data_IF_567514087343
#
_entry.id   IF_567514087343
#
_cell.length_a   1.000
_cell.length_b   1.000
_cell.length_c   1.000
_cell.angle_alpha   90.00
_cell.angle_beta   90.00
_cell.angle_gamma   90.00
#
_symmetry.space_group_name_H-M   'P 1'
#
loop_
_entity.id
_entity.type
_entity.pdbx_description
1 polymer ?
#
# COMPACT_ATOMS: atom_id res chain seq x y z
N UNK A 1 -11.42 -13.05 -23.12
CA UNK A 1 -11.90 -12.44 -22.64
C UNK A 1 -11.00 -11.30 -21.89
N UNK A 2 -11.84 -10.20 -22.10
CA UNK A 2 -10.82 -8.73 -22.23
C UNK A 2 -10.82 -9.27 -20.40
N UNK A 3 -9.48 -9.25 -20.08
CA UNK A 3 -9.46 -8.84 -18.39
C UNK A 3 -9.49 -7.51 -18.25
N UNK A 4 -10.88 -6.91 -17.88
CA UNK A 4 -10.73 -5.41 -17.15
C UNK A 4 -9.58 -5.03 -17.10
N UNK A 5 -10.09 -3.76 -16.97
CA UNK A 5 -8.43 -2.57 -16.60
C UNK A 5 -8.53 -2.74 -15.28
N UNK A 6 -7.69 -3.21 -14.62
CA UNK A 6 -7.46 -3.31 -13.47
C UNK A 6 -7.25 -2.06 -12.62
N UNK A 7 -8.36 -1.48 -11.50
CA UNK A 7 -8.32 0.06 -11.01
C UNK A 7 -7.62 0.21 -10.28
N UNK A 8 -6.73 -0.96 -9.13
CA UNK A 8 -6.22 -0.83 -7.97
C UNK A 8 -5.16 -1.49 -8.12
N UNK A 9 -3.85 -1.15 -7.98
CA UNK A 9 -2.32 -1.92 -7.84
C UNK A 9 -2.13 -1.99 -6.53
N UNK A 10 -1.95 -3.35 -6.18
CA UNK A 10 -1.33 -3.53 -4.68
C UNK A 10 -0.24 -3.79 -4.74
N UNK A 11 0.95 -2.87 -4.70
CA UNK A 11 2.37 -3.49 -4.27
C UNK A 11 2.70 -3.96 -2.77
N UNK A 12 2.35 -5.26 -2.82
CA UNK A 12 2.58 -5.95 -1.23
C UNK A 12 4.05 -5.99 -1.07
N UNK A 13 4.66 -5.67 0.02
CA UNK A 13 5.97 -5.64 0.45
C UNK A 13 5.60 -6.16 1.81
N UNK A 14 5.61 -7.69 1.95
CA UNK A 14 6.18 -8.64 3.17
C UNK A 14 7.14 -9.93 2.94
N UNK A 15 8.27 -9.64 3.75
CA UNK A 15 9.44 -10.60 3.55
C UNK A 15 8.79 -12.43 3.25
N UNK A 16 8.13 -12.61 4.08
CA UNK A 16 7.02 -13.64 4.15
C UNK A 16 5.57 -13.36 4.97
N UNK A 17 5.12 -13.43 3.31
CA UNK A 17 3.52 -13.37 3.84
C UNK A 17 2.66 -14.68 3.78
N UNK A 18 3.46 -15.66 4.21
CA UNK A 18 2.77 -16.92 4.63
C UNK A 18 3.01 -17.04 6.15
N UNK A 19 3.75 -16.39 6.79
CA UNK A 19 3.74 -16.06 7.94
C UNK A 19 3.34 -15.12 8.99
N UNK A 20 2.58 -13.79 7.83
CA UNK A 20 2.28 -12.90 8.15
C UNK A 20 0.41 -13.18 8.62
N UNK A 21 0.32 -12.56 9.56
CA UNK A 21 -1.11 -12.93 10.22
C UNK A 21 -1.82 -11.85 9.12
N UNK A 22 -1.33 -10.47 9.91
CA UNK A 22 -2.00 -9.19 9.33
C UNK A 22 -2.44 -8.88 8.17
N UNK A 23 -0.68 -8.57 7.39
CA UNK A 23 -0.53 -8.55 6.26
C UNK A 23 -1.62 -9.29 4.75
N UNK A 24 -1.19 -10.39 5.69
CA UNK A 24 -2.13 -12.13 5.04
C UNK A 24 -3.46 -11.56 5.02
N UNK A 25 -4.19 -11.30 6.28
CA UNK A 25 -5.40 -10.88 6.61
C UNK A 25 -6.28 -10.01 5.27
N UNK A 26 -5.17 -8.56 5.14
CA UNK A 26 -5.48 -7.30 4.55
C UNK A 26 -5.53 -7.95 3.16
N UNK A 27 -4.88 -8.25 2.50
CA UNK A 27 -4.49 -8.84 1.39
C UNK A 27 -5.78 -9.54 0.91
N UNK A 28 -6.02 -10.93 1.87
CA UNK A 28 -6.91 -12.10 1.28
C UNK A 28 -8.51 -10.99 1.27
N UNK A 29 -8.50 -10.28 2.02
CA UNK A 29 -9.72 -9.79 2.09
C UNK A 29 -10.35 -8.94 0.85
N UNK A 30 -9.47 -8.50 -0.47
CA UNK A 30 -9.28 -7.94 -1.39
C UNK A 30 -8.52 -8.31 -2.59
N UNK A 31 -8.33 -9.39 -2.18
CA UNK A 31 -7.83 -10.26 -3.52
C UNK A 31 -8.83 -11.29 -4.75
N UNK A 32 -10.31 -11.03 -4.39
CA UNK A 32 -10.89 -11.51 -4.99
C UNK A 32 -11.50 -10.57 -5.91
N UNK A 33 -11.67 -9.20 -5.66
CA UNK A 33 -12.02 -8.50 -6.09
C UNK A 33 -11.42 -8.31 -7.54
N UNK A 34 -12.36 -8.06 -8.63
CA UNK A 34 -12.23 -8.10 -10.31
C UNK A 34 -10.94 -6.79 -10.39
N UNK A 35 -11.51 -5.69 -10.23
CA UNK A 35 -10.69 -4.17 -9.99
C UNK A 35 -9.45 -4.28 -9.21
N UNK A 36 -9.17 -5.71 -8.78
CA UNK A 36 -7.91 -5.13 -7.44
C UNK A 36 -6.52 -6.48 -8.53
N UNK A 37 -5.59 -5.63 -8.38
CA UNK A 37 -3.96 -6.19 -8.80
C UNK A 37 -3.41 -6.14 -7.64
N UNK A 38 -2.76 -7.34 -7.20
CA UNK A 38 -2.12 -7.68 -6.14
C UNK A 38 -0.37 -7.73 -6.70
N UNK A 39 0.63 -7.30 -6.45
CA UNK A 39 1.68 -7.85 -6.91
C UNK A 39 2.80 -8.07 -5.63
N UNK A 40 3.29 -9.29 -5.34
CA UNK A 40 3.77 -9.41 -4.27
C UNK A 40 5.58 -9.18 -4.45
N UNK A 41 5.90 -8.10 -3.89
CA UNK A 41 7.28 -7.71 -4.18
C UNK A 41 8.82 -8.30 -4.03
N UNK A 42 7.97 -9.17 -2.96
CA UNK A 42 9.38 -10.44 -2.30
C UNK A 42 9.19 -11.83 -3.65
N UNK A 43 8.02 -12.21 -4.29
CA UNK A 43 7.80 -13.35 -4.98
C UNK A 43 8.56 -12.63 -6.18
N UNK A 44 7.97 -11.67 -6.79
CA UNK A 44 8.45 -10.78 -8.54
C UNK A 44 9.89 -10.27 -7.81
N UNK A 45 10.64 -10.35 -6.98
CA UNK A 45 11.89 -9.86 -6.80
C UNK A 45 12.97 -10.12 -8.00
N UNK A 46 13.38 -8.99 -8.38
CA UNK A 46 14.55 -9.25 -9.45
C UNK A 46 15.62 -9.48 -8.97
N UNK A 47 16.63 -10.57 -9.93
CA UNK A 47 18.08 -10.53 -9.49
C UNK A 47 18.44 -9.40 -9.45
N UNK A 48 18.60 -8.50 -10.06
CA UNK A 48 19.34 -7.63 -10.64
C UNK A 48 18.26 -5.99 -10.50
N UNK A 49 17.84 -5.83 -11.23
CA UNK A 49 16.55 -4.28 -11.17
C UNK A 49 15.33 -4.92 -11.79
N UNK A 50 14.36 -3.99 -11.28
CA UNK A 50 13.05 -4.31 -11.55
C UNK A 50 12.76 -3.89 -13.40
N UNK A 51 12.08 -4.46 -14.02
CA UNK A 51 11.61 -4.16 -15.61
C UNK A 51 10.75 -2.89 -15.71
N UNK A 52 11.26 -1.90 -15.69
CA UNK A 52 10.65 -0.42 -15.96
C UNK A 52 9.38 -0.19 -16.69
N UNK A 53 9.48 -1.32 -17.90
CA UNK A 53 8.75 -0.81 -19.24
C UNK A 53 7.00 -1.88 -19.05
N UNK A 54 7.18 -3.03 -18.27
CA UNK A 54 6.57 -3.75 -17.47
C UNK A 54 6.00 -3.30 -16.47
N UNK A 55 6.65 -2.51 -15.69
CA UNK A 55 6.07 -1.52 -14.37
C UNK A 55 5.08 -0.30 -14.96
N UNK A 56 5.44 0.28 -16.02
CA UNK A 56 4.86 1.49 -16.53
C UNK A 56 3.71 0.63 -17.04
N UNK A 57 3.59 -0.43 -18.02
CA UNK A 57 2.53 -0.52 -18.52
C UNK A 57 1.09 -0.60 -17.10
N UNK A 58 1.72 -1.66 -16.24
CA UNK A 58 1.03 -2.34 -15.22
C UNK A 58 0.16 -0.63 -14.73
N UNK A 59 1.18 0.36 -13.94
CA UNK A 59 0.64 1.03 -12.91
C UNK A 59 0.01 2.11 -14.51
N UNK A 60 -0.17 2.29 -15.56
CA UNK A 60 -0.40 3.29 -16.50
C UNK A 60 -1.87 3.28 -16.58
N UNK A 61 -2.19 1.73 -16.76
CA UNK A 61 -3.58 1.51 -16.68
C UNK A 61 -4.52 1.32 -14.80
N UNK A 62 -3.62 1.57 -13.80
CA UNK A 62 -4.22 1.99 -12.29
C UNK A 62 -5.04 3.11 -12.41
N UNK A 63 -5.74 2.97 -12.03
CA UNK A 63 -6.11 5.00 -11.21
C UNK A 63 -5.69 4.90 -9.80
N UNK A 64 -5.51 3.47 -9.19
CA UNK A 64 -4.77 4.28 -7.35
C UNK A 64 -3.90 3.17 -7.36
N UNK A 65 -2.90 3.22 -6.50
CA UNK A 65 -1.63 2.74 -6.29
C UNK A 65 -1.90 2.92 -4.54
N UNK A 66 -1.43 1.45 -4.14
CA UNK A 66 -1.51 0.83 -2.65
C UNK A 66 0.08 0.40 -2.22
N UNK A 67 0.44 0.95 -1.30
CA UNK A 67 1.94 0.12 -0.54
C UNK A 67 1.30 -0.10 0.58
N UNK A 68 1.37 -1.84 0.64
CA UNK A 68 0.85 -2.71 1.71
C UNK A 68 2.17 -3.39 2.14
N UNK A 69 2.26 -3.02 3.89
CA UNK A 69 3.51 -3.80 4.23
C UNK A 69 3.37 -3.71 5.47
N UNK A 70 4.13 -4.31 6.82
CA UNK A 70 4.51 -4.20 7.78
C UNK A 70 5.76 -3.20 8.30
N UNK A 71 5.53 -2.45 9.31
CA UNK A 71 6.23 -1.44 10.03
C UNK A 71 7.35 -1.99 10.29
N UNK A 72 8.80 -1.89 9.56
CA UNK A 72 9.65 -2.67 10.29
C UNK A 72 11.15 -1.38 10.33
N UNK A 73 11.49 -1.13 11.30
CA UNK A 73 12.45 -0.31 11.90
C UNK A 73 11.90 1.32 11.77
N UNK A 74 10.49 1.77 11.54
CA UNK A 74 9.81 2.69 11.50
C UNK A 74 9.69 3.35 9.89
N UNK A 75 9.51 2.10 9.02
CA UNK A 75 9.56 2.07 7.81
C UNK A 75 9.13 0.96 6.72
N UNK A 76 8.99 0.94 5.63
CA UNK A 76 8.79 -0.11 4.64
C UNK A 76 9.93 -1.18 4.92
N UNK A 77 9.43 -2.56 4.28
CA UNK A 77 10.63 -3.72 3.81
C UNK A 77 11.43 -2.99 2.46
N UNK A 78 12.66 -3.47 2.44
CA UNK A 78 13.91 -2.77 1.26
C UNK A 78 13.30 -3.23 0.58
N UNK A 79 12.50 -4.20 0.09
CA UNK A 79 12.30 -4.48 -1.43
C UNK A 79 10.86 -3.16 -1.69
N UNK A 80 10.14 -2.44 -1.03
CA UNK A 80 9.68 -1.62 -1.31
C UNK A 80 10.36 -0.05 -1.80
N UNK A 81 11.24 0.22 -0.67
CA UNK A 81 12.07 1.23 -1.03
C UNK A 81 13.25 0.73 -2.52
N UNK A 82 13.59 -0.42 -3.00
CA UNK A 82 14.06 -0.89 -4.28
C UNK A 82 13.17 -0.12 -5.57
N UNK A 83 11.72 -0.45 -4.90
CA UNK A 83 10.90 -0.40 -6.21
C UNK A 83 10.63 1.08 -6.34
N UNK A 84 10.31 2.20 -5.59
CA UNK A 84 10.73 2.88 -5.67
C UNK A 84 11.96 3.70 -6.08
N UNK A 85 12.76 3.35 -5.71
CA UNK A 85 14.22 3.87 -6.34
C UNK A 85 14.20 4.07 -7.37
N UNK A 86 14.02 2.49 -8.48
CA UNK A 86 14.17 1.94 -9.32
C UNK A 86 12.93 2.55 -10.27
N UNK A 87 12.03 1.86 -10.25
CA UNK A 87 10.54 2.17 -10.87
C UNK A 87 9.76 3.63 -10.65
N UNK A 88 9.23 4.10 -9.76
CA UNK A 88 8.46 5.08 -8.88
C UNK A 88 9.36 6.32 -9.16
N UNK A 89 10.88 6.69 -9.66
CA UNK A 89 11.08 7.50 -9.60
C UNK A 89 11.67 8.02 -11.27
N UNK A 90 11.57 6.95 -12.01
CA UNK A 90 11.20 6.87 -13.71
C UNK A 90 9.77 7.26 -13.63
N UNK A 91 8.43 6.46 -13.16
CA UNK A 91 7.09 7.02 -13.17
C UNK A 91 6.69 7.99 -13.00
N UNK A 92 7.51 8.66 -11.67
CA UNK A 92 7.08 10.48 -11.10
C UNK A 92 7.37 11.08 -12.23
N UNK A 93 8.32 11.06 -13.16
CA UNK A 93 8.80 11.95 -14.54
C UNK A 93 7.90 11.76 -15.39
N UNK A 94 6.76 10.65 -15.77
CA UNK A 94 5.93 10.52 -16.66
C UNK A 94 4.17 10.80 -16.08
N UNK A 95 3.55 10.76 -16.97
CA UNK A 95 1.77 11.20 -16.71
C UNK A 95 1.67 10.14 -16.49
N UNK A 96 2.10 9.23 -16.15
CA UNK A 96 1.97 7.17 -15.85
C UNK A 96 1.08 7.34 -14.31
N UNK A 97 1.74 8.35 -13.71
CA UNK A 97 1.14 8.38 -11.84
C UNK A 97 0.77 9.57 -11.71
N UNK A 98 0.64 10.76 -12.06
CA UNK A 98 0.07 12.01 -12.02
C UNK A 98 -1.66 11.97 -12.00
N UNK A 99 -2.33 13.06 -10.88
CA UNK A 99 -3.39 12.82 -10.69
C UNK A 99 -4.23 11.09 -9.89
N UNK A 100 -3.21 10.01 -9.78
CA UNK A 100 -3.70 8.68 -9.28
C UNK A 100 -3.66 8.77 -7.44
N UNK A 101 -4.42 8.23 -7.47
CA UNK A 101 -4.21 7.98 -5.66
C UNK A 101 -3.50 7.07 -5.05
N UNK A 102 -2.54 7.63 -4.47
CA UNK A 102 -1.87 6.77 -3.56
C UNK A 102 -2.63 6.51 -2.25
N UNK A 103 -2.42 5.35 -1.84
CA UNK A 103 -2.91 4.96 -0.06
C UNK A 103 -1.50 4.39 0.04
N UNK A 104 -1.37 4.23 1.93
CA UNK A 104 -0.69 3.13 2.40
C UNK A 104 -1.25 2.57 3.22
N UNK A 105 -1.36 1.08 3.19
CA UNK A 105 -1.98 0.38 4.19
C UNK A 105 -0.44 -0.57 5.21
N UNK A 106 -0.40 -0.16 6.65
CA UNK A 106 0.62 -0.21 6.98
C UNK A 106 0.03 -1.33 8.62
N UNK A 107 0.52 -2.15 8.84
CA UNK A 107 0.45 -3.24 10.26
C UNK A 107 1.56 -2.71 11.11
N UNK A 108 1.22 -3.34 12.33
CA UNK A 108 2.40 -2.55 13.41
C UNK A 108 2.23 -3.28 14.34
N UNK A 109 3.37 -3.78 15.13
CA UNK A 109 3.57 -4.88 16.27
C UNK A 109 2.72 -3.87 17.40
N UNK A 110 3.11 -2.72 17.23
CA UNK A 110 2.94 -2.01 18.80
C UNK A 110 1.45 -1.06 18.82
N UNK A 111 0.45 -1.39 19.86
CA UNK A 111 -0.34 -0.66 19.15
C UNK A 111 -0.69 1.27 19.39
N UNK A 112 -1.97 1.68 18.80
CA UNK A 112 -1.86 2.93 19.30
C UNK A 112 -1.56 3.75 19.75
N UNK A 113 -1.40 3.71 20.90
CA UNK A 113 -0.70 4.39 21.74
C UNK A 113 0.60 4.79 22.21
N UNK A 114 0.98 3.62 21.36
CA UNK A 114 2.70 3.56 21.16
C UNK A 114 2.75 5.03 20.50
N UNK A 115 2.33 5.07 19.54
CA UNK A 115 2.37 5.99 17.93
C UNK A 115 1.86 7.30 17.98
N UNK A 116 2.41 8.01 19.25
CA UNK A 116 1.93 9.38 19.18
C UNK A 116 3.25 10.05 20.36
N UNK A 117 3.16 11.39 20.33
CA UNK A 117 4.23 12.35 21.45
C UNK A 117 4.18 11.78 22.51
N UNK A 118 4.70 11.59 23.30
CA UNK A 118 5.48 10.72 24.59
C UNK A 118 4.39 8.94 24.76
N UNK A 119 4.12 8.37 24.08
CA UNK A 119 4.23 7.70 23.52
C UNK A 119 5.36 6.55 23.38
N UNK A 120 5.44 5.27 23.45
CA UNK A 120 7.05 4.31 23.69
C UNK A 120 7.65 5.12 22.04
N UNK A 121 7.04 4.99 20.94
CA UNK A 121 7.69 5.32 19.58
C UNK A 121 8.07 6.73 19.64
N UNK A 122 7.48 7.76 20.41
CA UNK A 122 7.68 9.37 20.50
C UNK A 122 7.09 9.81 18.87
N UNK A 123 6.64 9.18 18.23
CA UNK A 123 6.47 9.72 16.60
C UNK A 123 5.10 8.81 16.54
N UNK A 124 4.27 10.15 15.46
CA UNK A 124 3.09 9.71 15.37
C UNK A 124 3.33 8.74 14.05
N UNK A 125 2.12 8.01 13.91
CA UNK A 125 1.98 7.24 12.75
C UNK A 125 2.13 8.22 11.17
N UNK A 126 1.60 9.40 11.39
CA UNK A 126 1.65 10.11 9.89
C UNK A 126 2.99 10.50 9.85
N UNK A 127 4.05 11.25 10.88
CA UNK A 127 5.15 11.73 11.12
C UNK A 127 6.30 10.42 10.45
N UNK A 128 5.76 9.02 10.72
CA UNK A 128 6.73 7.52 10.02
C UNK A 128 6.37 7.70 8.17
N UNK A 129 4.81 8.07 8.05
CA UNK A 129 4.85 7.96 6.75
C UNK A 129 4.76 9.49 6.00
N UNK A 130 5.27 10.37 6.58
CA UNK A 130 5.63 11.31 5.82
C UNK A 130 6.58 11.51 4.54
N UNK A 131 7.54 10.29 4.26
CA UNK A 131 8.30 10.31 3.07
C UNK A 131 7.52 9.69 2.26
N UNK A 132 6.53 8.75 2.57
CA UNK A 132 5.49 8.48 1.36
C UNK A 132 4.28 9.66 0.48
N UNK A 133 4.00 10.24 1.67
CA UNK A 133 3.01 11.16 1.13
C UNK A 133 3.97 12.26 0.47
N UNK A 134 5.18 12.72 0.88
CA UNK A 134 5.61 13.42 0.41
C UNK A 134 6.12 13.11 -1.24
N UNK A 135 6.93 11.82 -1.39
CA UNK A 135 7.04 11.56 -2.61
C UNK A 135 5.98 11.34 -3.84
N UNK A 136 4.82 11.53 -3.10
CA UNK A 136 3.10 10.85 -3.88
C UNK A 136 3.16 12.53 -3.91
N UNK A 137 3.09 13.44 -3.53
CA UNK A 137 2.88 15.12 -3.99
C UNK A 137 3.42 15.40 -4.77
N UNK A 138 4.97 14.93 -4.52
CA UNK A 138 6.11 15.13 -5.45
C UNK A 138 5.64 14.90 -7.22
N UNK A 139 5.39 13.38 -6.95
CA UNK A 139 5.20 12.83 -8.15
C UNK A 139 3.39 13.07 -8.95
N UNK A 140 3.06 14.38 -8.52
CA UNK A 140 1.56 14.92 -8.52
C UNK A 140 0.86 14.15 -8.50
N UNK A 141 0.81 13.01 -7.09
CA UNK A 141 -0.63 11.79 -6.85
C UNK A 141 -1.57 12.72 -5.49
N UNK A 142 -2.70 11.77 -5.75
CA UNK A 142 -3.39 11.97 -4.65
C UNK A 142 -2.95 11.37 -3.37
N UNK A 143 -2.51 12.10 -2.41
CA UNK A 143 -2.12 11.58 -1.00
C UNK A 143 -3.73 10.84 -0.41
N UNK A 144 -4.22 9.88 -0.03
CA UNK A 144 -4.94 9.13 0.61
C UNK A 144 -4.91 8.56 1.87
N UNK A 145 -5.51 9.00 3.24
CA UNK A 145 -5.50 9.03 4.09
C UNK A 145 -5.15 7.33 4.84
N UNK A 146 -4.16 7.23 5.86
CA UNK A 146 -2.97 5.85 5.53
C UNK A 146 -4.62 4.89 6.06
N UNK A 147 -4.11 3.78 5.86
CA UNK A 147 -4.64 2.58 6.54
C UNK A 147 -3.79 1.85 7.69
N UNK A 148 -4.11 2.09 8.93
CA UNK A 148 -3.41 1.54 10.04
C UNK A 148 -3.79 0.30 11.04
N UNK A 149 -3.49 -0.73 10.77
CA UNK A 149 -3.39 -1.93 11.61
C UNK A 149 -2.47 -1.51 12.63
N UNK A 150 -2.81 -1.38 13.82
CA UNK A 150 -1.89 -1.39 15.18
C UNK A 150 -2.24 -2.61 16.00
N UNK A 151 -1.14 -3.11 16.75
CA UNK A 151 -1.02 -3.73 17.97
C UNK A 151 -1.39 -5.19 17.66
N UNK A 152 -0.62 -5.16 16.35
CA UNK A 152 -0.38 -7.23 15.99
C UNK A 152 0.35 -7.71 17.12
N UNK A 153 1.37 -7.37 18.00
CA UNK A 153 1.99 -8.04 18.86
C UNK A 153 1.50 -8.26 20.59
N UNK A 154 -0.25 -7.62 20.28
CA UNK A 154 -0.68 -7.42 21.59
C UNK A 154 -2.02 -8.69 21.96
N UNK A 155 -2.27 -8.78 23.36
CA UNK A 155 -3.59 -10.18 23.18
C UNK A 155 -4.76 -9.94 22.51
N UNK A 156 -4.65 -8.67 21.86
CA UNK A 156 -6.48 -8.17 20.98
C UNK A 156 -6.03 -8.11 19.57
N UNK A 157 -4.44 -8.85 19.09
CA UNK A 157 -4.11 -9.15 17.65
C UNK A 157 -5.64 -9.61 16.96
N UNK A 158 -5.95 -10.69 17.67
CA UNK A 158 -7.18 -10.97 16.76
C UNK A 158 -8.56 -9.94 16.39
N UNK A 159 -8.77 -9.37 17.38
CA UNK A 159 -10.07 -8.34 17.06
C UNK A 159 -9.18 -7.17 15.94
N UNK A 160 -7.70 -6.47 16.63
CA UNK A 160 -7.11 -5.66 15.64
C UNK A 160 -7.03 -5.90 14.29
N UNK A 161 -6.76 -7.07 13.91
CA UNK A 161 -6.71 -7.69 12.18
C UNK A 161 -8.43 -7.22 11.71
N UNK A 162 -9.10 -7.87 12.49
CA UNK A 162 -10.33 -7.83 11.70
C UNK A 162 -11.10 -6.23 11.85
N UNK A 163 -10.80 -5.38 12.84
CA UNK A 163 -10.78 -3.92 12.28
C UNK A 163 -10.27 -3.19 11.06
N UNK A 164 -8.87 -4.10 11.09
CA UNK A 164 -8.13 -3.41 10.08
C UNK A 164 -8.30 -4.11 8.94
N UNK A 165 -8.97 -5.20 8.52
CA UNK A 165 -9.43 -5.62 7.50
C UNK A 165 -10.90 -5.20 6.96
N UNK A 166 -11.78 -4.89 7.88
CA UNK A 166 -12.82 -3.78 7.45
C UNK A 166 -12.56 -2.51 6.99
N UNK A 167 -11.82 -1.72 7.98
CA UNK A 167 -11.63 -0.54 7.20
C UNK A 167 -10.42 -0.51 6.12
N UNK A 168 -9.63 -1.36 5.89
CA UNK A 168 -8.54 -1.38 4.16
C UNK A 168 -9.73 -1.43 2.90
N UNK A 169 -10.73 -3.14 3.59
CA UNK A 169 -11.80 -3.31 2.39
C UNK A 169 -12.33 -2.30 2.25
N UNK A 170 -12.92 -1.67 3.11
CA UNK A 170 -13.59 -0.03 2.62
C UNK A 170 -12.89 0.73 2.30
N UNK A 171 -11.78 1.15 2.48
CA UNK A 171 -10.77 1.98 1.41
C UNK A 171 -10.95 1.62 0.50
N UNK A 172 -10.27 0.10 0.09
CA UNK A 172 -10.47 -0.07 -1.50
C UNK A 172 -11.63 0.05 -2.39
N UNK A 173 -12.91 -0.10 -1.87
CA UNK A 173 -13.98 -0.76 -2.31
C UNK A 173 -13.66 1.48 -2.34
N UNK A 174 -14.10 1.87 -2.04
CA UNK A 174 -13.75 3.69 -2.28
C UNK A 174 -12.95 3.92 -2.97
N UNK A 175 -11.98 3.22 -3.56
CA UNK A 175 -10.76 3.51 -4.49
C UNK A 175 -11.22 3.08 -6.13
N UNK A 176 -12.10 1.71 -5.87
CA UNK A 176 -12.93 1.45 -7.19
C UNK A 176 -13.93 1.97 -7.56
N UNK A 177 -14.75 2.66 -6.38
CA UNK A 177 -16.03 3.17 -7.02
C UNK A 177 -16.32 4.79 -7.43
N UNK A 178 -14.89 5.40 -7.24
CA UNK A 178 -14.62 6.65 -7.46
C UNK A 178 -14.88 7.11 -9.06
N UNK A 179 -14.75 5.93 -9.63
CA UNK A 179 -14.53 5.76 -11.41
C UNK A 179 -15.49 6.08 -12.10
N UNK A 180 -17.02 5.31 -11.51
CA UNK A 180 -18.12 5.54 -12.16
C UNK A 180 -18.92 6.54 -11.87
N UNK A 181 -18.27 7.60 -11.60
CA UNK A 181 -19.35 9.39 -11.19
C UNK A 181 -18.81 10.20 -12.01
N UNK A 182 -17.51 10.16 -13.10
CA UNK A 182 -17.20 10.82 -13.58
C UNK A 182 -17.82 10.73 -15.03
N UNK A 183 -18.61 10.12 -15.41
CA UNK A 183 -19.11 10.39 -17.21
C UNK A 183 -21.17 10.48 -17.06
N UNK A 184 -21.21 11.59 -16.32
CA UNK A 184 -22.07 12.68 -16.76
C UNK A 184 -22.43 13.96 -17.37
#
# INVERSE_FOLDING_TARGET
MDKGIKQVVILLAHPDIKSSQANKALMDAVKEMEEVAIYNLYEMRPEDAYNIDLWSKIISQASALVFQFPLYWMSAPSLLKKWQDEVFTYLAKTPAVAGKALLVAVTTGSEYSAYRSGGRNNFTMDELLRPYQASALHAGMVWQTPVVAYGMGTADAGKNIAEGVNNYKVRIESLVGKNHVGND
#
